data_IF_223613445266
#
_entry.id   IF_223613445266
#
_cell.length_a   1.000
_cell.length_b   1.000
_cell.length_c   1.000
_cell.angle_alpha   90.00
_cell.angle_beta   90.00
_cell.angle_gamma   90.00
#
_symmetry.space_group_name_H-M   'P 1'
#
loop_
_entity.id
_entity.type
_entity.pdbx_description
1 polymer ?
#
# COMPACT_ATOMS: atom_id res chain seq x y z
N UNK A 1 36.68 13.58 -10.79
CA UNK A 1 35.43 12.51 -10.21
C UNK A 1 34.05 13.02 -9.37
N UNK A 2 33.42 13.39 -10.65
CA UNK A 2 31.75 14.09 -10.39
C UNK A 2 31.19 13.31 -9.32
N UNK A 3 30.67 14.12 -8.47
CA UNK A 3 30.10 13.47 -7.19
C UNK A 3 28.49 13.59 -7.59
N UNK A 4 28.08 12.44 -7.40
CA UNK A 4 26.39 12.45 -6.79
C UNK A 4 25.64 13.63 -6.80
N UNK A 5 25.53 14.02 -7.69
CA UNK A 5 24.08 15.08 -7.85
C UNK A 5 22.95 14.86 -7.75
N UNK A 6 22.69 13.29 -7.50
CA UNK A 6 21.19 12.69 -7.17
C UNK A 6 20.68 12.87 -5.70
N UNK A 7 21.08 13.18 -4.70
CA UNK A 7 21.21 12.96 -3.38
C UNK A 7 19.88 14.23 -2.92
N UNK A 8 19.56 14.76 -3.74
CA UNK A 8 18.15 15.98 -3.05
C UNK A 8 17.32 16.70 -4.37
N UNK A 9 17.15 15.48 -5.11
CA UNK A 9 15.71 14.80 -5.98
C UNK A 9 14.99 15.21 -4.38
N UNK A 10 14.44 16.25 -4.26
CA UNK A 10 12.65 16.57 -3.33
C UNK A 10 12.26 15.88 -4.77
N UNK A 11 11.33 15.11 -4.17
CA UNK A 11 10.08 14.12 -5.31
C UNK A 11 9.30 15.12 -5.65
N UNK A 12 9.06 15.66 -6.83
CA UNK A 12 8.33 16.30 -7.57
C UNK A 12 7.21 16.56 -6.69
N UNK A 13 6.27 17.53 -6.76
CA UNK A 13 4.61 17.20 -6.25
C UNK A 13 3.67 16.16 -7.22
N UNK A 14 4.28 16.85 -8.43
CA UNK A 14 3.56 15.37 -9.77
C UNK A 14 3.59 14.14 -9.66
N UNK A 15 4.76 14.16 -9.22
CA UNK A 15 5.67 12.38 -8.47
C UNK A 15 5.21 12.12 -7.93
N UNK A 16 5.07 12.38 -6.83
CA UNK A 16 4.33 12.33 -5.19
C UNK A 16 2.95 12.04 -5.88
N UNK A 17 2.07 12.73 -6.58
CA UNK A 17 0.63 12.26 -6.68
C UNK A 17 0.53 10.88 -7.62
N UNK A 18 1.00 10.80 -8.93
CA UNK A 18 1.18 9.72 -9.15
C UNK A 18 1.79 8.47 -8.39
N UNK A 19 2.89 8.79 -7.20
CA UNK A 19 3.03 7.39 -6.48
C UNK A 19 1.69 7.27 -6.29
N UNK A 20 1.28 8.23 -4.97
CA UNK A 20 0.09 8.10 -3.84
C UNK A 20 -1.17 7.44 -4.92
N UNK A 21 -1.58 8.23 -6.77
CA UNK A 21 -2.59 7.59 -7.45
C UNK A 21 -2.08 5.73 -7.06
N UNK A 22 -1.07 5.66 -7.82
CA UNK A 22 -0.29 3.99 -7.95
C UNK A 22 -0.86 3.21 -7.05
N UNK A 23 -0.44 3.59 -5.71
CA UNK A 23 -0.90 2.95 -4.73
C UNK A 23 -2.20 2.74 -3.93
N UNK A 24 -3.13 3.90 -4.43
CA UNK A 24 -4.66 3.29 -4.14
C UNK A 24 -4.76 2.27 -5.20
N UNK A 25 -4.62 2.46 -6.24
CA UNK A 25 -5.09 1.72 -7.66
C UNK A 25 -4.68 0.23 -7.51
N UNK A 26 -4.35 -0.68 -6.46
CA UNK A 26 -3.84 -2.20 -5.98
C UNK A 26 -4.64 -2.79 -6.45
N UNK A 27 -4.68 -4.30 -5.91
CA UNK A 27 -5.75 -5.36 -6.27
C UNK A 27 -7.45 -4.61 -5.33
N UNK A 28 -7.42 -3.84 -4.73
CA UNK A 28 -8.34 -2.92 -4.52
C UNK A 28 -9.53 -3.12 -5.23
N UNK A 29 -9.16 -2.30 -6.15
CA UNK A 29 -10.18 -1.85 -7.26
C UNK A 29 -10.68 -3.45 -8.44
N UNK A 30 -10.58 -4.26 -7.77
CA UNK A 30 -11.09 -5.72 -8.54
C UNK A 30 -11.83 -6.28 -7.64
N UNK A 31 -11.08 -6.60 -5.74
CA UNK A 31 -11.37 -7.25 -5.56
C UNK A 31 -13.16 -5.95 -4.70
N UNK A 32 -13.02 -5.01 -4.62
CA UNK A 32 -14.19 -4.29 -4.07
C UNK A 32 -15.62 -4.59 -4.82
N UNK A 33 -15.82 -4.38 -6.54
CA UNK A 33 -16.73 -4.56 -7.14
C UNK A 33 -17.44 -6.07 -6.99
N UNK A 34 -16.13 -7.26 -7.12
CA UNK A 34 -16.89 -8.15 -7.00
C UNK A 34 -17.43 -8.53 -5.65
N UNK A 35 -16.91 -8.60 -4.41
CA UNK A 35 -17.43 -8.23 -3.50
C UNK A 35 -18.95 -7.96 -3.21
N UNK A 36 -19.11 -6.67 -4.08
CA UNK A 36 -20.26 -5.92 -3.65
C UNK A 36 -21.62 -7.07 -4.65
N UNK A 37 -21.21 -7.22 -5.90
CA UNK A 37 -21.98 -7.87 -6.49
C UNK A 37 -22.02 -9.65 -5.93
N UNK A 38 -21.75 -9.86 -5.36
CA UNK A 38 -21.30 -11.29 -4.78
C UNK A 38 -22.51 -10.95 -3.24
N UNK A 39 -22.35 -9.69 -2.43
CA UNK A 39 -22.97 -9.27 -1.44
C UNK A 39 -24.76 -8.82 -1.83
N UNK A 40 -24.99 -8.74 -3.09
CA UNK A 40 -25.77 -7.33 -3.48
C UNK A 40 -26.39 -7.78 -4.82
N UNK A 41 -27.85 -7.92 -4.92
CA UNK A 41 -28.57 -8.88 -5.92
C UNK A 41 -28.89 -7.40 -6.95
N UNK A 42 -28.83 -6.08 -5.91
CA UNK A 42 -29.57 -5.05 -6.86
C UNK A 42 -28.38 -4.08 -7.34
N UNK A 43 -28.75 -3.12 -8.29
CA UNK A 43 -28.34 -2.19 -9.67
C UNK A 43 -27.20 -1.35 -8.66
N UNK A 44 -27.51 -1.14 -7.27
CA UNK A 44 -27.43 0.06 -6.61
C UNK A 44 -25.74 -0.19 -5.75
N UNK A 45 -24.97 -1.33 -6.40
CA UNK A 45 -23.75 -1.14 -5.80
C UNK A 45 -22.76 -0.25 -5.95
N UNK A 46 -23.02 0.72 -6.77
CA UNK A 46 -21.88 1.51 -7.13
C UNK A 46 -22.39 2.84 -5.95
N UNK A 47 -23.04 3.00 -5.47
CA UNK A 47 -23.73 4.17 -4.41
C UNK A 47 -23.04 3.39 -2.88
N UNK A 48 -22.61 2.75 -2.60
CA UNK A 48 -21.51 1.71 -1.44
C UNK A 48 -20.35 1.62 -2.31
N UNK A 49 -20.08 2.08 -3.16
CA UNK A 49 -18.45 2.22 -3.35
C UNK A 49 -18.46 3.82 -3.16
N UNK A 50 -19.22 4.80 -3.31
CA UNK A 50 -19.10 6.52 -3.63
C UNK A 50 -19.09 6.79 -1.84
N UNK A 51 -20.07 6.19 -1.11
CA UNK A 51 -20.04 6.58 0.31
C UNK A 51 -18.87 5.35 1.12
N UNK A 52 -18.43 4.32 0.62
CA UNK A 52 -16.82 4.19 1.53
C UNK A 52 -15.69 4.97 1.20
N UNK A 53 -15.47 5.49 -0.62
CA UNK A 53 -15.01 6.38 -0.79
C UNK A 53 -14.69 7.44 -0.45
N UNK A 54 -16.00 8.46 0.19
CA UNK A 54 -16.24 9.60 1.10
C UNK A 54 -15.52 9.22 2.34
N UNK A 55 -15.72 8.28 2.75
CA UNK A 55 -15.17 7.69 3.99
C UNK A 55 -13.78 7.88 4.04
N UNK A 56 -13.36 6.84 3.27
CA UNK A 56 -11.68 6.84 2.98
C UNK A 56 -10.88 8.24 2.57
N UNK A 57 -11.76 8.77 2.08
CA UNK A 57 -11.35 10.57 1.37
C UNK A 57 -10.97 11.21 2.94
N UNK A 58 -11.81 11.24 3.80
CA UNK A 58 -12.26 11.96 4.99
C UNK A 58 -10.79 11.42 5.94
N UNK A 59 -10.64 10.10 6.37
CA UNK A 59 -9.24 9.77 6.73
C UNK A 59 -8.31 9.67 6.15
N UNK A 60 -7.89 9.84 4.89
CA UNK A 60 -6.72 10.43 4.22
C UNK A 60 -6.32 11.53 4.56
N UNK A 61 -7.54 12.75 4.32
CA UNK A 61 -7.62 14.26 4.79
C UNK A 61 -6.58 14.16 6.23
N UNK A 62 -7.93 13.70 6.92
CA UNK A 62 -6.80 14.10 8.93
C UNK A 62 -5.37 13.24 8.82
N UNK A 63 -5.11 12.19 8.37
CA UNK A 63 -3.82 11.65 8.34
C UNK A 63 -2.54 12.85 7.63
N UNK A 64 -3.13 13.19 6.12
CA UNK A 64 -2.52 14.30 5.55
C UNK A 64 -2.12 15.11 6.15
N UNK A 65 -3.33 15.81 7.22
CA UNK A 65 -3.11 16.87 7.88
C UNK A 65 -2.35 16.40 8.97
N UNK A 66 -2.19 15.51 9.94
CA UNK A 66 -1.62 14.99 10.98
C UNK A 66 0.41 15.18 10.44
N UNK A 67 0.65 13.97 8.86
CA UNK A 67 1.90 14.17 8.98
C UNK A 67 2.32 15.51 8.42
N UNK A 68 1.76 16.79 7.95
CA UNK A 68 1.77 17.62 7.27
C UNK A 68 2.16 19.01 8.89
N UNK A 69 2.07 18.22 10.41
CA UNK A 69 2.00 18.73 11.30
C UNK A 69 3.32 18.61 11.65
N UNK A 70 4.09 17.41 11.17
CA UNK A 70 5.19 17.04 12.03
C UNK A 70 5.91 16.53 10.62
N UNK A 71 6.20 17.99 10.42
CA UNK A 71 7.20 17.46 8.99
C UNK A 71 8.71 16.89 9.17
N UNK A 72 8.88 15.91 8.86
CA UNK A 72 10.36 15.15 8.32
C UNK A 72 10.74 14.66 10.00
N UNK A 73 9.26 13.62 10.23
CA UNK A 73 9.88 12.57 11.47
C UNK A 73 9.31 11.03 10.70
N UNK A 74 10.10 10.47 11.36
CA UNK A 74 9.49 8.89 10.84
C UNK A 74 8.58 8.13 11.30
N UNK A 75 7.53 7.41 10.97
CA UNK A 75 6.44 6.71 11.42
C UNK A 75 6.61 6.07 12.80
N UNK A 76 7.79 5.69 13.00
CA UNK A 76 7.88 5.86 14.64
C UNK A 76 8.65 6.84 15.34
N UNK A 77 8.79 8.16 15.22
CA UNK A 77 9.23 9.09 15.98
C UNK A 77 7.68 9.81 16.36
N UNK A 78 6.65 10.09 15.08
CA UNK A 78 5.54 10.74 15.12
C UNK A 78 4.57 9.45 16.12
N UNK A 79 5.28 8.55 16.35
CA UNK A 79 4.01 7.33 17.02
C UNK A 79 5.01 7.61 18.38
N UNK A 80 5.87 7.68 18.77
CA UNK A 80 6.83 7.88 20.09
C UNK A 80 6.57 9.00 20.42
N UNK A 81 6.60 9.96 19.41
CA UNK A 81 6.23 11.88 20.28
C UNK A 81 4.64 11.56 20.89
N UNK A 82 3.77 10.62 20.10
CA UNK A 82 2.35 11.10 20.81
C UNK A 82 1.74 9.44 21.76
N UNK A 83 2.99 8.38 21.53
CA UNK A 83 2.62 7.76 23.12
C UNK A 83 4.11 6.82 23.30
N UNK A 84 4.27 6.70 24.64
CA UNK A 84 5.32 6.37 25.18
C UNK A 84 6.07 5.37 24.60
N UNK A 85 7.71 5.37 24.28
CA UNK A 85 8.81 4.25 23.35
C UNK A 85 8.58 3.38 23.10
N UNK A 86 8.32 2.32 24.13
CA UNK A 86 8.19 0.73 24.41
C UNK A 86 6.83 0.57 23.50
N UNK A 87 5.78 1.65 23.39
CA UNK A 87 4.22 1.48 22.58
C UNK A 87 4.31 1.51 21.66
N UNK A 88 5.26 2.92 21.34
CA UNK A 88 5.24 3.01 20.11
C UNK A 88 6.53 1.45 18.72
N UNK A 89 7.05 1.16 19.67
CA UNK A 89 7.57 -0.24 18.93
C UNK A 89 6.91 -1.07 18.85
N UNK A 90 6.18 -1.20 19.90
CA UNK A 90 5.10 -2.61 19.27
C UNK A 90 3.85 -2.00 18.29
N UNK A 91 3.80 -0.84 18.19
CA UNK A 91 2.64 -0.42 16.91
C UNK A 91 3.45 -0.90 15.40
N UNK A 92 4.62 -0.19 15.65
CA UNK A 92 5.94 -0.02 14.82
C UNK A 92 5.48 -1.62 14.24
N UNK A 93 5.74 -2.59 15.23
CA UNK A 93 5.64 -3.46 14.82
C UNK A 93 4.96 -4.73 14.36
N UNK A 94 3.41 -4.26 14.96
CA UNK A 94 2.07 -3.99 14.33
C UNK A 94 1.91 -4.18 13.03
N UNK A 95 2.51 -2.51 12.67
CA UNK A 95 2.01 -2.21 11.45
C UNK A 95 3.18 -2.57 10.00
N UNK A 96 4.15 -2.93 10.64
CA UNK A 96 5.26 -4.31 9.25
C UNK A 96 4.22 -5.79 9.44
N UNK A 97 3.62 -5.80 10.53
CA UNK A 97 3.06 -7.59 10.32
C UNK A 97 1.86 -7.20 9.67
N UNK A 98 0.81 -6.00 9.65
CA UNK A 98 -0.17 -5.56 8.69
C UNK A 98 0.16 -5.51 7.39
N UNK A 99 1.62 -4.63 7.28
CA UNK A 99 2.08 -4.62 5.50
C UNK A 99 2.50 -5.82 4.82
N UNK A 100 2.88 -6.62 5.76
CA UNK A 100 3.35 -8.26 5.53
C UNK A 100 2.13 -8.97 4.68
N UNK A 101 1.12 -8.62 5.75
CA UNK A 101 -0.10 -9.34 5.49
C UNK A 101 -1.15 -8.70 4.04
N UNK A 102 -0.85 -7.55 4.11
CA UNK A 102 -1.49 -6.74 2.81
C UNK A 102 -0.84 -7.45 1.90
N UNK A 103 0.67 -7.66 1.60
CA UNK A 103 1.12 -7.78 0.35
C UNK A 103 0.95 -9.00 -0.10
N UNK A 104 0.58 -10.55 1.09
CA UNK A 104 0.21 -11.32 0.95
C UNK A 104 -1.02 -11.49 0.28
N UNK A 105 -1.59 -10.54 0.38
CA UNK A 105 -3.13 -11.11 -0.11
C UNK A 105 -2.93 -10.44 -1.76
N UNK A 106 -2.64 -9.26 -1.75
CA UNK A 106 -2.30 -8.57 -3.20
C UNK A 106 -1.39 -10.05 -4.44
N UNK A 107 -0.29 -10.13 -4.02
CA UNK A 107 0.75 -11.42 -4.37
C UNK A 107 -0.49 -12.08 -4.71
N UNK A 108 -1.48 -13.02 -3.88
CA UNK A 108 -2.42 -14.32 -4.03
C UNK A 108 -2.80 -13.96 -5.08
N UNK A 109 -3.70 -12.02 -5.19
CA UNK A 109 -4.78 -11.99 -6.15
C UNK A 109 -4.20 -11.97 -7.39
N UNK A 110 -3.21 -11.06 -7.65
CA UNK A 110 -2.10 -11.51 -9.23
C UNK A 110 -1.92 -12.83 -9.62
N UNK A 111 -1.57 -13.61 -8.93
CA UNK A 111 -1.18 -14.62 -8.83
C UNK A 111 -2.45 -15.93 -9.30
N UNK A 112 -3.81 -15.69 -8.98
CA UNK A 112 -5.22 -16.10 -9.43
C UNK A 112 -5.10 -15.47 -10.76
N UNK A 113 -4.98 -14.41 -10.75
CA UNK A 113 -5.57 -13.67 -12.36
C UNK A 113 -4.61 -13.99 -13.36
N UNK A 114 -3.12 -14.13 -12.85
CA UNK A 114 -1.94 -14.65 -13.84
C UNK A 114 -2.22 -16.45 -14.16
N UNK A 115 -2.61 -16.74 -13.23
CA UNK A 115 -3.33 -18.12 -13.42
C UNK A 115 -4.62 -18.24 -15.05
N UNK A 116 -5.64 -17.30 -14.60
CA UNK A 116 -6.35 -18.01 -15.64
C UNK A 116 -6.11 -17.08 -17.05
N UNK A 117 -5.27 -16.20 -16.84
CA UNK A 117 -4.86 -16.11 -18.01
C UNK A 117 -3.46 -16.27 -19.34
N UNK A 118 -2.75 -16.66 -18.31
CA UNK A 118 -1.71 -17.18 -18.93
C UNK A 118 -1.11 -18.82 -18.60
N UNK A 119 -1.23 -19.03 -17.56
CA UNK A 119 -1.25 -20.50 -16.86
C UNK A 119 -1.70 -21.62 -16.31
N UNK A 120 -2.75 -22.17 -17.12
CA UNK A 120 -4.34 -22.65 -16.90
C UNK A 120 -3.09 -24.26 -15.98
N UNK A 121 -2.23 -24.47 -16.13
CA UNK A 121 -1.32 -26.07 -15.80
C UNK A 121 -0.83 -25.90 -15.03
N UNK A 122 -0.11 -24.60 -13.73
CA UNK A 122 0.70 -24.29 -13.45
C UNK A 122 0.51 -24.00 -11.74
N UNK A 123 0.80 -24.46 -11.00
CA UNK A 123 -0.22 -24.19 -9.33
C UNK A 123 0.49 -23.04 -8.79
N UNK A 124 -0.88 -22.88 -8.32
CA UNK A 124 -0.60 -20.91 -7.48
C UNK A 124 0.30 -20.64 -7.15
N UNK A 125 0.87 -22.11 -6.14
CA UNK A 125 2.09 -21.86 -5.30
C UNK A 125 3.42 -21.81 -6.01
N UNK A 126 3.61 -22.13 -7.18
CA UNK A 126 5.13 -21.98 -7.39
C UNK A 126 4.94 -20.41 -7.86
N UNK A 127 3.37 -19.48 -8.79
CA UNK A 127 3.22 -18.89 -8.71
C UNK A 127 3.85 -17.43 -8.01
N UNK A 128 2.78 -17.78 -6.67
CA UNK A 128 3.02 -16.95 -5.48
C UNK A 128 4.66 -16.55 -4.89
N UNK A 129 5.37 -18.17 -5.21
CA UNK A 129 6.37 -17.40 -4.22
C UNK A 129 7.42 -16.76 -5.12
N UNK A 130 7.52 -16.76 -6.26
CA UNK A 130 8.05 -15.91 -7.34
C UNK A 130 7.45 -14.32 -7.19
N UNK A 131 6.72 -14.11 -7.22
CA UNK A 131 6.02 -12.92 -6.84
C UNK A 131 5.76 -12.58 -5.37
N UNK A 132 6.03 -13.37 -4.36
CA UNK A 132 6.68 -12.69 -2.91
C UNK A 132 7.87 -12.43 -2.97
N UNK A 133 9.01 -12.94 -3.78
CA UNK A 133 10.53 -13.18 -3.50
C UNK A 133 11.31 -11.90 -4.46
N UNK A 134 9.92 -11.67 -5.47
CA UNK A 134 9.79 -10.01 -6.39
C UNK A 134 9.73 -9.04 -5.23
N UNK A 135 8.52 -8.77 -4.95
CA UNK A 135 8.06 -8.22 -3.77
C UNK A 135 9.02 -8.00 -1.99
N UNK A 136 9.51 -8.71 -2.07
CA UNK A 136 10.43 -8.75 -0.74
C UNK A 136 11.44 -8.26 -0.65
N UNK A 137 12.14 -8.27 -2.76
CA UNK A 137 13.19 -7.48 -2.86
C UNK A 137 12.93 -6.05 -2.98
N UNK A 138 12.00 -5.58 -3.54
CA UNK A 138 11.34 -4.13 -3.88
C UNK A 138 11.39 -3.11 -2.69
N UNK A 139 10.79 -4.09 -1.50
CA UNK A 139 10.61 -3.66 -0.26
C UNK A 139 11.57 -2.95 0.38
N UNK A 140 12.51 -3.53 0.43
CA UNK A 140 13.95 -2.85 1.18
C UNK A 140 14.02 -1.79 0.36
N UNK A 141 14.54 -1.81 -1.08
CA UNK A 141 14.89 -1.29 -1.91
C UNK A 141 14.39 0.34 -2.03
N UNK A 142 12.38 0.31 -2.72
CA UNK A 142 11.96 1.33 -2.10
C UNK A 142 11.55 2.01 -0.75
N UNK A 143 11.93 1.54 0.17
CA UNK A 143 12.30 1.96 1.50
C UNK A 143 13.32 2.94 1.53
N UNK A 144 14.63 2.18 1.08
CA UNK A 144 16.07 3.15 1.04
C UNK A 144 15.76 4.49 0.30
N UNK A 145 15.05 4.55 -0.68
CA UNK A 145 14.73 5.23 -1.73
C UNK A 145 13.63 6.27 -1.16
N UNK A 146 12.95 6.28 -0.56
CA UNK A 146 12.33 7.38 0.12
C UNK A 146 12.90 7.63 1.80
N UNK A 147 13.60 7.39 2.31
CA UNK A 147 14.44 7.57 3.63
C UNK A 147 16.13 8.41 2.95
N UNK A 148 15.97 8.57 2.02
CA UNK A 148 17.40 9.09 1.71
C UNK A 148 16.85 10.45 0.96
#
# INVERSE_FOLDING_TARGET
MKNFEYGDKEIGQKEVAYAISNMVIGLGILTLPSTIVAATTSSDGWMSILIGGLIALGCAWAIAKLVMRFPKMNYYEITAKLTNPAVASIVTLLFALYMFLFVSIEVRGVSSISKLYLFDTTPVEAICFFFCSCCCTEWPVRACHCCG
#
